data_IF_058134802647
#
_entry.id   IF_058134802647
#
_cell.length_a   1.000
_cell.length_b   1.000
_cell.length_c   1.000
_cell.angle_alpha   90.00
_cell.angle_beta   90.00
_cell.angle_gamma   90.00
#
_symmetry.space_group_name_H-M   'P 1'
#
loop_
_entity.id
_entity.type
_entity.pdbx_description
1 polymer ?
#
# COMPACT_ATOMS: atom_id res chain seq x y z
N UNK A 1 55.27 -22.52 -36.86
CA UNK A 1 53.59 -22.82 -36.69
C UNK A 1 53.82 -23.37 -35.30
N UNK A 2 52.72 -22.47 -34.15
CA UNK A 2 52.64 -22.91 -33.03
C UNK A 2 51.65 -22.52 -32.37
N UNK A 3 50.41 -22.67 -32.62
CA UNK A 3 48.93 -22.28 -32.39
C UNK A 3 48.72 -22.60 -30.57
N UNK A 4 48.86 -21.21 -29.66
CA UNK A 4 48.91 -21.65 -28.73
C UNK A 4 47.59 -20.62 -28.13
N UNK A 5 46.60 -21.84 -27.56
CA UNK A 5 45.40 -21.74 -27.62
C UNK A 5 44.57 -20.89 -26.09
N UNK A 6 44.57 -19.67 -26.14
CA UNK A 6 44.52 -18.93 -25.10
C UNK A 6 42.81 -19.40 -24.79
N UNK A 7 42.88 -20.50 -23.57
CA UNK A 7 41.64 -20.33 -22.73
C UNK A 7 41.16 -19.71 -22.08
N UNK A 8 40.51 -18.64 -22.17
CA UNK A 8 40.17 -17.81 -21.62
C UNK A 8 38.36 -18.27 -20.55
N UNK A 9 38.73 -18.43 -19.45
CA UNK A 9 37.65 -18.88 -18.29
C UNK A 9 36.44 -17.63 -18.66
N UNK A 10 35.65 -17.74 -19.33
CA UNK A 10 34.53 -17.00 -19.27
C UNK A 10 33.90 -17.34 -18.14
N UNK A 11 34.19 -16.31 -16.84
CA UNK A 11 33.48 -16.38 -15.65
C UNK A 11 31.97 -15.58 -15.44
N UNK A 12 31.28 -16.42 -16.00
CA UNK A 12 29.74 -16.10 -16.36
C UNK A 12 28.72 -15.77 -14.48
N UNK A 13 29.87 -14.73 -13.95
CA UNK A 13 28.90 -14.81 -12.74
C UNK A 13 27.10 -14.18 -13.29
N UNK A 14 26.19 -15.08 -13.58
CA UNK A 14 25.30 -14.61 -13.64
C UNK A 14 24.79 -14.92 -12.42
N UNK A 15 25.05 -13.06 -11.45
CA UNK A 15 24.23 -13.10 -10.32
C UNK A 15 22.76 -12.97 -10.39
N UNK A 16 22.34 -13.95 -9.57
CA UNK A 16 21.13 -14.54 -9.75
C UNK A 16 20.81 -13.72 -8.70
N UNK A 17 19.82 -12.49 -8.83
CA UNK A 17 19.37 -11.37 -7.78
C UNK A 17 18.27 -11.94 -7.79
N UNK A 18 17.88 -12.92 -6.93
CA UNK A 18 16.39 -13.43 -6.38
C UNK A 18 15.79 -11.96 -5.78
N UNK A 19 15.46 -11.30 -7.00
CA UNK A 19 14.26 -10.42 -7.01
C UNK A 19 12.97 -10.96 -6.90
N UNK A 20 13.18 -11.02 -5.18
CA UNK A 20 11.91 -11.26 -4.17
C UNK A 20 10.56 -10.68 -4.70
N UNK A 21 9.45 -11.27 -5.27
CA UNK A 21 8.23 -10.81 -5.74
C UNK A 21 8.09 -9.42 -4.81
N UNK A 22 7.32 -8.23 -5.77
CA UNK A 22 7.23 -7.20 -5.57
C UNK A 22 6.04 -7.19 -4.74
N UNK A 23 5.63 -6.18 -3.68
CA UNK A 23 3.89 -6.54 -3.38
C UNK A 23 3.25 -5.74 -4.80
N UNK A 24 2.14 -6.15 -4.78
CA UNK A 24 1.22 -5.23 -6.22
C UNK A 24 0.51 -4.24 -4.88
N UNK A 25 0.49 -3.40 -5.92
CA UNK A 25 -0.17 -1.80 -5.35
C UNK A 25 -1.73 -1.88 -5.91
N UNK A 26 -2.69 -2.04 -5.24
CA UNK A 26 -4.36 -2.10 -5.80
C UNK A 26 -4.96 -0.82 -5.53
N UNK A 27 -6.04 -0.64 -6.37
CA UNK A 27 -6.73 0.26 -5.79
C UNK A 27 -7.47 -0.14 -4.35
N UNK A 28 -7.91 0.86 -3.89
CA UNK A 28 -8.60 0.82 -2.23
C UNK A 28 -9.46 1.97 -2.96
N UNK A 29 -11.17 1.68 -2.31
CA UNK A 29 -12.19 2.54 -2.26
C UNK A 29 -12.40 3.32 -1.24
N UNK A 30 -12.42 5.07 -1.78
CA UNK A 30 -12.96 5.88 -0.50
C UNK A 30 -14.24 6.29 -0.57
N UNK A 31 -14.93 6.78 0.57
CA UNK A 31 -15.95 7.47 0.47
C UNK A 31 -16.29 8.32 1.56
N UNK A 32 -16.87 9.43 1.65
CA UNK A 32 -17.48 9.97 2.62
C UNK A 32 -18.87 9.28 2.94
N UNK A 33 -18.99 8.33 4.71
CA UNK A 33 -20.44 7.77 5.43
C UNK A 33 -20.35 8.66 6.33
N UNK A 34 -21.66 9.45 6.73
CA UNK A 34 -21.66 9.87 7.94
C UNK A 34 -21.09 10.94 8.18
N UNK A 35 -20.35 11.73 7.38
CA UNK A 35 -19.45 13.05 7.05
C UNK A 35 -18.12 12.29 8.00
N UNK A 36 -17.32 11.04 7.83
CA UNK A 36 -16.56 10.36 8.09
C UNK A 36 -15.91 9.95 7.02
N UNK A 37 -14.85 9.88 6.55
CA UNK A 37 -14.13 8.99 5.86
C UNK A 37 -14.08 7.12 5.80
N UNK A 38 -14.30 6.96 5.03
CA UNK A 38 -14.34 5.21 4.91
C UNK A 38 -13.79 4.83 3.95
N UNK A 39 -12.84 4.23 3.75
CA UNK A 39 -12.09 3.81 3.15
C UNK A 39 -12.03 2.39 3.49
N UNK A 40 -12.88 1.76 2.01
CA UNK A 40 -12.59 0.00 2.10
C UNK A 40 -12.02 -1.07 1.25
N UNK A 41 -11.21 -1.95 1.61
CA UNK A 41 -10.09 -2.90 0.41
C UNK A 41 -10.69 -4.33 0.22
N UNK A 42 -10.08 -5.35 -0.40
CA UNK A 42 -10.80 -6.63 -0.43
C UNK A 42 -9.38 -7.24 0.30
N UNK A 43 -9.47 -7.90 1.36
CA UNK A 43 -8.09 -8.66 2.10
C UNK A 43 -8.83 -9.88 1.33
N UNK A 44 -7.41 -10.84 1.58
CA UNK A 44 -7.58 -12.27 0.93
C UNK A 44 -7.09 -13.14 2.21
N UNK A 45 -7.94 -14.07 2.19
CA UNK A 45 -7.21 -15.35 3.35
C UNK A 45 -7.03 -14.65 4.96
N UNK A 46 -5.87 -14.94 5.48
CA UNK A 46 -5.69 -14.52 6.62
C UNK A 46 -5.21 -12.92 6.43
N UNK A 47 -5.41 -11.95 5.68
CA UNK A 47 -4.83 -10.95 5.52
C UNK A 47 -4.99 -10.21 6.93
N UNK A 48 -4.27 -9.14 7.80
CA UNK A 48 -4.76 -7.89 8.34
C UNK A 48 -3.82 -6.78 8.24
N UNK A 49 -4.97 -5.38 8.58
CA UNK A 49 -3.89 -4.18 8.47
C UNK A 49 -2.63 -4.01 9.52
N UNK A 50 -1.83 -4.29 8.47
CA UNK A 50 -0.30 -3.81 9.38
C UNK A 50 -0.35 -2.61 9.52
N UNK A 51 -0.10 -1.71 8.75
CA UNK A 51 -0.12 -0.03 8.97
C UNK A 51 -1.27 0.48 7.78
N UNK A 52 -1.19 1.93 8.35
CA UNK A 52 -2.12 2.70 7.54
C UNK A 52 -1.05 4.23 7.03
N UNK A 53 -0.35 4.74 5.76
CA UNK A 53 0.67 5.89 5.74
C UNK A 53 -0.03 6.88 5.07
N UNK A 54 -0.57 8.00 5.33
CA UNK A 54 -1.35 9.16 4.87
C UNK A 54 -0.89 10.46 4.76
N UNK A 55 -0.49 10.80 3.32
CA UNK A 55 0.17 12.05 2.95
C UNK A 55 -0.86 12.89 2.14
N UNK A 56 -0.62 13.99 1.86
CA UNK A 56 -0.59 15.19 0.95
C UNK A 56 -0.69 14.83 -0.42
N UNK A 57 -1.05 14.34 -1.63
CA UNK A 57 -0.34 14.17 -3.10
C UNK A 57 0.19 13.40 -2.95
N UNK A 58 1.90 13.52 -3.47
CA UNK A 58 2.84 12.45 -3.49
C UNK A 58 3.85 12.92 -2.57
N UNK A 59 3.68 13.82 -1.64
CA UNK A 59 4.74 14.32 -0.53
C UNK A 59 4.78 13.14 0.72
N UNK A 60 5.14 12.37 0.30
CA UNK A 60 5.64 11.31 1.46
C UNK A 60 6.02 11.66 2.84
N UNK A 61 7.41 12.57 2.76
CA UNK A 61 8.34 12.97 3.48
C UNK A 61 7.12 13.80 5.08
N UNK A 62 6.23 14.24 4.84
CA UNK A 62 5.22 15.22 5.75
C UNK A 62 3.99 13.92 5.92
N UNK A 63 3.75 13.12 5.75
CA UNK A 63 3.12 11.77 5.95
C UNK A 63 3.10 11.50 7.37
N UNK A 64 1.60 11.05 7.80
CA UNK A 64 1.36 10.27 9.15
C UNK A 64 1.34 8.60 9.15
N UNK A 65 2.16 7.75 9.92
CA UNK A 65 2.12 6.44 9.63
C UNK A 65 1.36 6.29 11.03
N UNK A 66 0.60 4.88 11.10
CA UNK A 66 -0.39 4.48 11.74
C UNK A 66 -0.30 2.69 11.95
N UNK A 67 1.15 2.84 12.90
CA UNK A 67 0.82 1.40 12.57
C UNK A 67 0.05 0.26 13.88
N UNK A 68 -0.40 -1.01 13.23
CA UNK A 68 -1.32 -1.71 14.62
C UNK A 68 -1.09 -2.62 14.99
N UNK A 69 -0.85 -2.92 16.37
CA UNK A 69 -0.81 -3.92 17.04
C UNK A 69 -2.01 -3.76 18.28
N UNK A 70 -2.23 -5.30 18.30
CA UNK A 70 -2.48 -6.21 17.32
C UNK A 70 -3.02 -5.53 16.11
N UNK A 71 -2.83 -6.17 15.01
CA UNK A 71 -3.15 -6.23 13.53
C UNK A 71 -4.68 -6.52 13.24
N UNK A 72 -5.33 -5.17 12.55
CA UNK A 72 -7.07 -6.00 12.60
C UNK A 72 -7.30 -6.47 11.57
N UNK A 73 -8.31 -7.21 11.70
CA UNK A 73 -8.95 -7.93 10.43
C UNK A 73 -10.45 -7.18 10.06
N UNK A 74 -10.30 -7.25 8.89
CA UNK A 74 -11.41 -6.24 8.57
C UNK A 74 -11.83 -6.85 7.05
N UNK A 75 -13.15 -7.19 6.55
CA UNK A 75 -14.08 -7.32 5.77
C UNK A 75 -13.78 -6.55 4.38
N UNK A 76 -14.29 -6.86 3.38
CA UNK A 76 -14.63 -5.86 2.30
C UNK A 76 -15.13 -4.68 2.57
N UNK A 77 -16.37 -5.22 3.52
CA UNK A 77 -17.87 -4.37 3.58
C UNK A 77 -17.09 -3.39 4.94
N UNK A 78 -16.17 -3.50 5.50
CA UNK A 78 -15.55 -2.66 6.51
C UNK A 78 -14.83 -1.33 6.24
N UNK A 79 -15.27 -0.50 7.02
CA UNK A 79 -14.53 1.06 6.60
C UNK A 79 -13.09 0.74 7.49
N UNK A 80 -12.00 1.07 7.04
CA UNK A 80 -10.84 0.98 7.59
C UNK A 80 -10.88 1.73 8.79
N UNK A 81 -9.92 1.23 9.97
CA UNK A 81 -9.79 2.17 11.31
C UNK A 81 -9.04 3.23 10.75
N UNK A 82 -9.36 4.68 10.63
CA UNK A 82 -9.09 5.79 10.14
C UNK A 82 -8.25 6.29 11.49
N UNK A 83 -7.13 6.17 11.27
CA UNK A 83 -6.28 7.83 12.35
C UNK A 83 -6.71 8.60 12.16
N UNK A 84 -6.82 9.18 13.74
CA UNK A 84 -7.34 10.74 13.65
C UNK A 84 -6.06 11.69 12.72
N UNK A 85 -6.82 12.16 11.50
CA UNK A 85 -5.83 13.11 10.40
C UNK A 85 -6.74 14.21 10.65
N UNK A 86 -6.45 15.37 9.73
CA UNK A 86 -6.73 16.32 9.99
C UNK A 86 -6.87 16.78 8.28
N UNK A 87 -8.01 16.72 7.73
CA UNK A 87 -8.08 17.06 5.98
C UNK A 87 -8.13 18.23 5.85
N UNK A 88 -7.68 19.44 4.98
CA UNK A 88 -7.89 20.74 4.29
C UNK A 88 -8.83 20.19 3.07
N UNK A 89 -9.54 21.38 2.97
CA UNK A 89 -10.45 21.33 1.99
C UNK A 89 -9.84 21.80 0.55
N UNK A 90 -10.11 21.08 -0.69
CA UNK A 90 -9.54 21.55 -1.44
C UNK A 90 -8.04 20.46 -1.82
N UNK A 91 -7.82 20.14 -0.80
CA UNK A 91 -6.18 19.47 -0.51
C UNK A 91 -6.46 17.74 -1.01
N UNK A 92 -5.43 16.97 -2.05
CA UNK A 92 -5.67 15.83 -2.53
C UNK A 92 -4.63 14.90 -1.47
N UNK A 93 -5.35 13.91 -0.81
CA UNK A 93 -4.56 13.13 0.08
C UNK A 93 -4.71 11.54 -0.85
N UNK A 94 -3.71 11.05 -0.02
CA UNK A 94 -3.08 9.37 -0.57
C UNK A 94 -3.23 8.66 0.82
N UNK A 95 -3.67 7.69 1.02
CA UNK A 95 -4.00 6.22 1.98
C UNK A 95 -3.11 5.29 1.14
N UNK A 96 -2.20 5.21 1.58
CA UNK A 96 -1.40 3.99 1.40
C UNK A 96 -1.73 2.88 2.63
N UNK A 97 -2.58 1.78 2.70
CA UNK A 97 -2.87 0.55 3.53
C UNK A 97 -2.15 -0.67 3.37
N UNK A 98 -1.58 -1.17 3.86
CA UNK A 98 -0.69 -2.24 4.27
C UNK A 98 -0.82 -3.62 4.63
N UNK A 99 -1.07 -4.21 3.84
CA UNK A 99 -1.69 -5.84 4.43
C UNK A 99 -0.86 -6.93 4.65
N UNK A 100 -0.95 -7.73 5.57
CA UNK A 100 0.27 -8.58 5.78
C UNK A 100 -0.59 -10.12 6.06
N UNK A 101 0.18 -10.82 5.51
CA UNK A 101 -0.63 -12.63 5.95
C UNK A 101 0.50 -13.31 6.92
N UNK A 102 -0.15 -13.98 7.88
CA UNK A 102 0.79 -14.52 8.60
C UNK A 102 1.18 -15.37 8.22
N UNK A 103 0.05 -16.21 7.32
CA UNK A 103 0.49 -17.65 6.95
C UNK A 103 1.38 -17.87 5.97
N UNK A 104 1.22 -16.82 4.54
CA UNK A 104 2.36 -16.90 3.41
C UNK A 104 3.14 -16.51 4.48
N UNK A 105 3.75 -15.55 5.53
CA UNK A 105 4.99 -15.33 5.84
C UNK A 105 5.72 -16.50 6.65
N UNK A 106 4.73 -17.09 6.81
CA UNK A 106 5.10 -18.32 7.75
C UNK A 106 6.18 -19.63 7.23
N UNK A 107 5.14 -19.67 5.51
CA UNK A 107 5.17 -20.81 4.54
C UNK A 107 6.64 -20.12 3.93
N UNK A 108 7.04 -18.69 4.07
CA UNK A 108 7.46 -18.39 3.32
C UNK A 108 7.46 -17.73 1.89
N UNK A 109 6.52 -18.07 1.72
CA UNK A 109 5.53 -17.72 0.46
C UNK A 109 6.09 -15.98 -0.16
N UNK A 110 6.21 -15.44 -0.57
CA UNK A 110 6.60 -13.73 -0.54
C UNK A 110 5.66 -13.30 -2.47
N UNK A 111 4.94 -12.32 -2.27
CA UNK A 111 5.24 -11.29 -1.08
C UNK A 111 4.10 -11.67 -0.06
N UNK A 112 4.04 -11.45 1.04
CA UNK A 112 3.21 -12.22 2.58
C UNK A 112 2.16 -10.93 2.53
N UNK A 113 3.01 -9.54 1.51
CA UNK A 113 1.93 -8.32 2.13
C UNK A 113 1.28 -7.82 0.30
N UNK A 114 0.37 -7.34 0.89
CA UNK A 114 -1.04 -6.50 -0.61
C UNK A 114 -0.93 -4.87 0.09
N UNK A 115 -0.40 -3.88 -0.62
CA UNK A 115 -0.52 -2.64 -0.92
C UNK A 115 -1.63 -2.21 -1.44
N UNK A 116 -2.80 -1.71 -0.44
CA UNK A 116 -4.26 -0.91 -1.34
C UNK A 116 -3.24 0.80 -1.22
N UNK A 117 -3.97 1.15 -2.02
CA UNK A 117 -4.02 2.94 -2.58
C UNK A 117 -5.47 3.76 -2.53
N UNK A 118 -5.43 4.50 -1.56
CA UNK A 118 -6.93 5.32 -1.93
C UNK A 118 -6.22 6.88 -2.32
N UNK A 119 -6.35 7.42 -3.49
CA UNK A 119 -6.17 8.92 -3.41
C UNK A 119 -7.65 9.81 -3.71
N UNK A 120 -8.21 10.81 -2.66
CA UNK A 120 -9.02 11.54 -3.06
C UNK A 120 -8.44 12.87 -2.89
N UNK A 121 -9.45 13.94 -3.36
CA UNK A 121 -9.12 15.36 -2.87
C UNK A 121 -10.54 15.52 -1.93
N UNK A 122 -10.11 16.00 -0.50
CA UNK A 122 -11.30 16.28 0.16
C UNK A 122 -11.94 17.58 0.18
N UNK A 123 -13.21 17.85 0.30
CA UNK A 123 -14.25 18.83 0.11
C UNK A 123 -14.88 18.81 1.19
N UNK A 124 -15.19 20.05 1.56
CA UNK A 124 -15.44 20.30 3.37
C UNK A 124 -16.41 21.81 2.36
N UNK A 125 -17.80 21.69 2.55
CA UNK A 125 -18.65 22.77 2.48
C UNK A 125 -19.29 23.50 4.23
N UNK A 126 -19.28 24.25 4.74
CA UNK A 126 -19.95 24.24 5.93
C UNK A 126 -20.03 22.80 6.58
N UNK A 127 -20.75 22.27 6.95
CA UNK A 127 -20.60 20.87 7.79
C UNK A 127 -21.10 19.85 6.56
N UNK A 128 -20.99 19.66 5.68
CA UNK A 128 -21.06 18.89 4.62
C UNK A 128 -19.88 18.33 4.37
N UNK A 129 -19.57 17.55 4.13
CA UNK A 129 -17.89 16.45 3.99
C UNK A 129 -18.21 15.84 2.35
N UNK A 130 -17.28 15.89 1.58
CA UNK A 130 -17.71 14.77 0.31
C UNK A 130 -15.95 14.65 -0.08
N UNK A 131 -15.99 13.81 -1.06
CA UNK A 131 -14.37 13.52 -2.48
C UNK A 131 -14.52 14.10 -3.07
N UNK A 132 -13.66 14.55 -3.91
CA UNK A 132 -13.50 14.91 -5.44
C UNK A 132 -12.94 13.58 -5.69
N UNK A 133 -13.63 13.34 -6.83
CA UNK A 133 -12.87 12.10 -8.10
C UNK A 133 -11.42 13.03 -8.60
N UNK A 134 -10.30 11.94 -8.21
CA UNK A 134 -8.98 12.55 -8.99
C UNK A 134 -9.47 11.51 -10.04
N UNK A 135 -9.68 11.97 -11.45
CA UNK A 135 -9.63 11.78 -12.78
C UNK A 135 -8.10 11.48 -13.21
N UNK A 136 -7.85 10.21 -13.58
CA UNK A 136 -6.71 9.65 -13.48
C UNK A 136 -6.00 10.06 -14.49
#
# INVERSE_FOLDING_TARGET
MKKIVFLLPCILLAACQSQRPVSPDLQAQAAVINNQLCVKINPQGDEKVRSIFIYEGNNTGGGMMKEFYPQPQVSSNDCLPAPPYTYQSGKTYTWKIDLQSAQRLEKGDYPSTRIFTARFTWKQDGVTTSLGQDSP
#
